data_IF_609059594837
#
_entry.id   IF_609059594837
#
_cell.length_a   1.000
_cell.length_b   1.000
_cell.length_c   1.000
_cell.angle_alpha   90.00
_cell.angle_beta   90.00
_cell.angle_gamma   90.00
#
_symmetry.space_group_name_H-M   'P 1'
#
loop_
_entity.id
_entity.type
_entity.pdbx_description
1 polymer ?
#
# COMPACT_ATOMS: atom_id res chain seq x y z
N UNK A 1 9.77 -2.57 9.27
CA UNK A 1 9.48 -2.45 10.66
C UNK A 1 8.30 -0.93 10.95
N UNK A 2 7.08 -1.50 11.17
CA UNK A 2 6.25 -0.63 11.58
C UNK A 2 6.76 0.49 12.62
N UNK A 3 6.54 1.45 12.12
CA UNK A 3 6.78 2.64 13.33
C UNK A 3 6.26 2.83 14.10
N UNK A 4 6.50 2.23 15.85
CA UNK A 4 5.88 2.11 16.68
C UNK A 4 4.85 3.04 17.42
N UNK A 5 5.31 4.12 16.81
CA UNK A 5 3.69 5.08 16.62
C UNK A 5 2.37 4.78 16.27
N UNK A 6 2.62 4.08 14.97
CA UNK A 6 1.39 4.17 13.70
C UNK A 6 0.93 2.65 14.51
N UNK A 7 1.67 1.30 15.25
CA UNK A 7 0.93 0.41 15.68
C UNK A 7 0.22 0.98 17.25
N UNK A 8 0.77 2.01 17.97
CA UNK A 8 0.39 2.56 19.03
C UNK A 8 -0.87 3.80 18.65
N UNK A 9 -0.95 3.99 17.60
CA UNK A 9 -2.05 4.81 17.52
C UNK A 9 -3.54 3.85 16.88
N UNK A 10 -3.43 2.88 16.17
CA UNK A 10 -4.11 2.06 15.93
C UNK A 10 -5.22 1.40 17.13
N UNK A 11 -3.69 1.29 17.94
CA UNK A 11 -4.27 0.52 19.66
C UNK A 11 -4.96 1.17 20.14
N UNK A 12 -4.89 2.64 20.56
CA UNK A 12 -5.28 3.47 20.78
C UNK A 12 -6.56 3.87 20.28
N UNK A 13 -6.84 4.01 18.37
CA UNK A 13 -8.33 3.80 18.48
C UNK A 13 -9.11 3.21 18.53
N UNK A 14 -8.85 1.82 18.97
CA UNK A 14 -9.27 0.44 18.51
C UNK A 14 -9.65 0.74 20.17
N UNK A 15 -8.82 0.72 21.28
CA UNK A 15 -8.94 1.15 22.59
C UNK A 15 -10.41 2.06 23.09
N UNK A 16 -10.57 3.36 22.09
CA UNK A 16 -11.06 4.55 22.33
C UNK A 16 -12.83 4.15 21.83
N UNK A 17 -12.21 3.11 20.83
CA UNK A 17 -13.62 2.67 20.27
C UNK A 17 -14.16 1.98 21.23
N UNK A 18 -13.88 0.67 21.99
CA UNK A 18 -14.14 0.04 22.55
C UNK A 18 -15.04 0.93 24.12
N UNK A 19 -13.79 1.68 24.72
CA UNK A 19 -14.52 2.72 25.51
C UNK A 19 -15.53 3.92 25.49
N UNK A 20 -16.18 4.24 24.34
CA UNK A 20 -16.84 4.62 23.99
C UNK A 20 -18.02 4.27 24.19
N UNK A 21 -18.63 2.32 24.34
CA UNK A 21 -19.69 1.97 24.77
C UNK A 21 -20.32 1.96 26.08
N UNK A 22 -20.83 3.68 26.25
CA UNK A 22 -21.42 3.72 27.82
C UNK A 22 -22.74 3.05 27.33
N UNK A 23 -23.00 1.84 26.26
CA UNK A 23 -24.38 0.89 27.62
C UNK A 23 -25.43 1.99 26.62
N UNK A 24 -25.62 2.84 26.01
CA UNK A 24 -27.17 3.78 25.91
C UNK A 24 -27.02 4.07 24.12
N UNK A 25 -27.01 2.66 23.59
CA UNK A 25 -27.25 2.71 22.04
C UNK A 25 -27.14 1.65 21.93
N UNK A 26 -28.30 0.43 21.73
CA UNK A 26 -28.34 -0.35 21.04
C UNK A 26 -28.46 -0.34 19.82
N UNK A 27 -27.69 -0.47 18.74
CA UNK A 27 -27.16 -1.00 17.79
C UNK A 27 -26.75 -2.06 17.88
N UNK A 28 -27.43 -3.14 17.09
CA UNK A 28 -26.84 -4.70 16.83
C UNK A 28 -25.45 -4.54 16.56
N UNK A 29 -24.63 -4.88 17.56
CA UNK A 29 -23.22 -4.98 17.50
C UNK A 29 -22.63 -6.35 17.23
N UNK A 30 -23.14 -6.75 15.99
CA UNK A 30 -22.64 -7.88 15.45
C UNK A 30 -20.53 -7.43 14.95
N UNK A 31 -19.57 -7.91 15.83
CA UNK A 31 -18.58 -7.56 15.67
C UNK A 31 -18.05 -8.56 15.02
N UNK A 32 -17.90 -8.18 13.87
CA UNK A 32 -17.16 -9.15 12.49
C UNK A 32 -15.54 -8.99 13.02
N UNK A 33 -15.03 -10.16 13.33
CA UNK A 33 -13.63 -10.64 13.52
C UNK A 33 -13.05 -10.58 12.15
N UNK A 34 -12.23 -9.64 11.54
CA UNK A 34 -11.60 -10.15 10.01
C UNK A 34 -10.11 -10.43 10.15
N UNK A 35 -9.75 -11.43 9.65
CA UNK A 35 -8.23 -11.90 10.00
C UNK A 35 -7.74 -13.09 9.19
N UNK A 36 -6.56 -12.63 9.25
CA UNK A 36 -5.47 -13.71 8.03
C UNK A 36 -5.62 -14.89 7.53
N UNK A 37 -6.08 -15.12 6.83
CA UNK A 37 -6.42 -16.77 6.54
C UNK A 37 -5.27 -17.75 6.86
N UNK A 38 -4.27 -17.07 6.57
CA UNK A 38 -3.05 -17.86 6.72
C UNK A 38 -2.46 -17.69 8.19
N UNK A 39 -3.07 -16.67 8.73
CA UNK A 39 -2.00 -15.97 10.03
C UNK A 39 -3.57 -15.91 10.85
N UNK A 40 -4.37 -16.59 11.25
CA UNK A 40 -5.89 -15.81 11.99
C UNK A 40 -5.37 -14.89 13.19
N UNK A 41 -4.16 -15.48 14.05
CA UNK A 41 -3.84 -14.93 15.28
C UNK A 41 -3.45 -13.36 14.76
N UNK A 42 -2.96 -13.44 13.64
CA UNK A 42 -2.47 -12.15 13.05
C UNK A 42 -3.23 -10.54 12.87
N UNK A 43 -3.13 -9.45 12.96
CA UNK A 43 -4.18 -8.05 13.03
C UNK A 43 -3.67 -7.77 12.28
N UNK A 44 -4.85 -7.86 10.96
CA UNK A 44 -4.72 -7.44 9.57
C UNK A 44 -3.87 -6.12 9.40
N UNK A 45 -4.24 -5.44 10.35
CA UNK A 45 -3.95 -3.86 9.93
C UNK A 45 -4.92 -2.98 9.46
N UNK A 46 -5.26 -1.84 9.99
CA UNK A 46 -6.08 -0.89 9.67
C UNK A 46 -6.16 -0.72 7.99
N UNK A 47 -5.28 -0.43 7.54
CA UNK A 47 -4.98 -0.04 6.02
C UNK A 47 -5.27 -0.73 5.06
N UNK A 48 -5.04 -2.45 5.53
CA UNK A 48 -5.42 -3.98 5.17
C UNK A 48 -6.88 -4.06 4.63
N UNK A 49 -7.80 -3.37 5.87
CA UNK A 49 -9.03 -3.98 6.34
C UNK A 49 -9.82 -2.96 5.34
N UNK A 50 -8.81 -2.18 5.77
CA UNK A 50 -9.92 -0.42 4.32
C UNK A 50 -9.96 -1.06 2.74
N UNK A 51 -8.64 -1.03 2.34
CA UNK A 51 -8.52 -1.06 1.01
C UNK A 51 -9.33 -2.81 0.67
N UNK A 52 -9.59 -3.85 1.36
CA UNK A 52 -10.02 -4.85 1.25
C UNK A 52 -11.97 -4.27 0.86
N UNK A 53 -12.40 -4.16 2.02
CA UNK A 53 -13.59 -3.23 2.47
C UNK A 53 -14.24 -2.31 1.00
N UNK A 54 -13.33 -1.51 0.65
CA UNK A 54 -13.77 -0.41 -0.49
C UNK A 54 -13.13 -1.09 -1.39
N UNK A 55 -12.63 -2.06 -2.09
CA UNK A 55 -12.43 -2.76 -3.03
C UNK A 55 -13.60 -3.86 -3.35
N UNK A 56 -14.35 -4.31 -2.08
CA UNK A 56 -15.14 -5.18 -2.41
C UNK A 56 -16.89 -4.20 -2.87
N UNK A 57 -16.71 -3.35 -1.93
CA UNK A 57 -17.86 -2.07 -2.10
C UNK A 57 -18.03 -1.61 -2.83
N UNK A 58 -17.13 -0.97 -3.40
CA UNK A 58 -16.95 -0.18 -4.16
C UNK A 58 -16.28 -0.16 -5.77
N UNK A 59 -15.39 -0.68 -5.92
CA UNK A 59 -14.71 -1.23 -7.34
C UNK A 59 -15.67 -2.08 -8.34
N UNK A 60 -15.79 -1.53 -9.53
CA UNK A 60 -15.93 -2.19 -10.35
C UNK A 60 -14.80 -2.15 -11.20
N UNK A 61 -14.26 -3.75 -11.45
CA UNK A 61 -13.00 -3.76 -11.65
C UNK A 61 -13.42 -3.31 -13.63
N UNK A 62 -14.29 -3.55 -14.56
CA UNK A 62 -14.44 -3.20 -15.88
C UNK A 62 -14.42 -1.70 -15.79
N UNK A 63 -14.55 -0.87 -14.75
CA UNK A 63 -14.31 0.63 -14.86
C UNK A 63 -13.24 1.49 -14.55
N UNK A 64 -11.97 0.12 -13.78
CA UNK A 64 -10.87 0.84 -13.90
C UNK A 64 -9.98 1.14 -14.97
N UNK A 65 -9.31 2.06 -15.20
CA UNK A 65 -8.52 2.68 -16.68
C UNK A 65 -7.71 2.11 -17.08
N UNK A 66 -6.59 2.58 -17.68
CA UNK A 66 -5.39 1.87 -18.20
C UNK A 66 -4.51 2.89 -16.87
N UNK A 67 -3.12 2.14 -16.83
CA UNK A 67 -2.54 2.44 -15.86
C UNK A 67 -1.23 4.05 -15.82
N UNK A 68 -1.60 4.93 -15.01
CA UNK A 68 -1.11 5.97 -14.66
C UNK A 68 -0.65 6.53 -13.50
N UNK A 69 0.78 6.66 -13.40
CA UNK A 69 1.17 7.62 -12.21
C UNK A 69 0.06 8.20 -11.22
N UNK A 70 -0.04 7.83 -9.86
CA UNK A 70 -0.78 8.40 -9.18
C UNK A 70 -0.65 10.11 -9.20
N UNK A 71 0.30 10.58 -9.07
CA UNK A 71 0.44 11.72 -9.79
C UNK A 71 -0.62 12.81 -10.57
N UNK A 72 -0.78 11.27 -11.67
CA UNK A 72 -1.88 12.15 -12.55
C UNK A 72 -3.46 12.08 -12.29
N UNK A 73 -3.82 11.65 -10.93
CA UNK A 73 -5.23 11.11 -11.05
C UNK A 73 -5.93 12.68 -10.51
N UNK A 74 -6.79 12.95 -10.57
CA UNK A 74 -7.62 14.35 -10.46
C UNK A 74 -7.21 15.07 -8.59
N UNK A 75 -7.10 16.10 -8.81
CA UNK A 75 -6.67 16.67 -7.30
C UNK A 75 -5.44 16.14 -6.68
N UNK A 76 -4.54 15.24 -7.33
CA UNK A 76 -3.40 14.55 -6.51
C UNK A 76 -2.08 15.27 -6.44
N UNK A 77 -2.05 16.79 -7.37
CA UNK A 77 -1.46 17.86 -7.06
C UNK A 77 -1.20 18.24 -5.77
N UNK A 78 -2.42 18.47 -5.11
CA UNK A 78 -3.21 19.50 -4.01
C UNK A 78 -2.35 18.46 -2.77
N UNK A 79 -2.85 16.91 -2.88
CA UNK A 79 -2.96 16.22 -2.40
C UNK A 79 -1.59 15.13 -1.94
N UNK A 80 -1.11 14.42 -3.36
CA UNK A 80 0.12 14.07 -2.78
C UNK A 80 1.81 15.39 -2.66
N UNK A 81 1.64 15.67 -1.64
CA UNK A 81 3.13 16.32 -1.36
C UNK A 81 4.38 15.67 -1.29
N UNK A 82 5.42 16.05 -1.84
CA UNK A 82 6.43 16.20 -1.50
C UNK A 82 7.18 15.29 -0.25
N UNK A 83 6.78 16.03 0.59
CA UNK A 83 6.98 15.19 2.47
C UNK A 83 5.89 15.25 3.24
N UNK A 84 5.65 14.80 4.76
CA UNK A 84 4.60 15.18 5.06
C UNK A 84 3.71 13.47 5.14
N UNK A 85 2.49 13.82 5.77
CA UNK A 85 1.77 12.50 6.04
C UNK A 85 1.12 11.96 4.49
N UNK A 86 0.84 12.99 3.60
CA UNK A 86 0.12 12.68 2.06
C UNK A 86 1.49 12.36 1.28
N UNK A 87 3.04 12.53 1.49
CA UNK A 87 3.70 11.83 0.26
C UNK A 87 3.68 10.23 -0.04
N UNK A 88 3.81 10.21 -1.47
CA UNK A 88 4.02 8.69 -1.58
C UNK A 88 4.83 7.76 -0.85
N UNK A 89 4.49 6.81 -0.61
CA UNK A 89 5.34 6.01 0.15
C UNK A 89 7.06 5.30 -0.15
N UNK A 90 7.83 6.31 -1.19
CA UNK A 90 8.62 5.92 -2.00
C UNK A 90 9.99 5.24 -1.34
N UNK A 91 9.80 6.04 -0.12
CA UNK A 91 11.43 6.27 0.01
C UNK A 91 11.73 4.90 1.10
N UNK A 92 11.00 3.94 1.67
CA UNK A 92 11.20 2.87 2.12
C UNK A 92 11.83 1.65 1.11
N UNK A 93 10.97 2.19 0.30
CA UNK A 93 11.57 1.21 -0.73
C UNK A 93 12.70 1.86 -1.53
N UNK A 94 12.92 2.91 -1.95
CA UNK A 94 14.92 3.34 -2.23
C UNK A 94 15.61 3.59 -1.47
N UNK A 95 15.51 3.13 0.01
CA UNK A 95 16.35 2.98 1.02
C UNK A 95 16.39 0.87 0.86
N UNK A 96 15.60 0.60 0.65
CA UNK A 96 16.33 -1.00 0.78
C UNK A 96 16.70 -1.64 -0.46
N UNK A 97 15.82 -0.87 -1.27
CA UNK A 97 16.09 -1.53 -3.11
C UNK A 97 16.94 -0.48 -3.69
N UNK A 98 17.24 0.74 -3.57
CA UNK A 98 17.94 1.55 -4.65
C UNK A 98 19.33 1.41 -4.87
N UNK A 99 20.29 0.18 -4.78
CA UNK A 99 21.28 0.39 -5.33
C UNK A 99 21.66 -1.34 -5.74
N UNK A 100 20.49 -2.16 -5.28
CA UNK A 100 19.80 -3.59 -5.55
C UNK A 100 18.97 -3.57 -6.75
N UNK A 101 18.40 -3.11 -7.65
CA UNK A 101 17.17 -3.55 -8.38
C UNK A 101 16.85 -4.85 -8.87
N UNK A 102 17.84 -6.09 -8.70
CA UNK A 102 17.53 -7.44 -8.69
C UNK A 102 16.93 -7.82 -7.62
N UNK A 103 17.33 -7.64 -6.43
CA UNK A 103 16.65 -7.92 -5.47
C UNK A 103 15.12 -7.75 -5.27
N UNK A 104 15.02 -6.29 -5.90
CA UNK A 104 13.28 -5.90 -6.17
C UNK A 104 12.62 -6.49 -6.96
N UNK A 105 13.64 -6.99 -8.07
CA UNK A 105 12.64 -8.03 -9.07
C UNK A 105 12.42 -9.29 -8.61
N UNK A 106 13.39 -9.71 -7.47
CA UNK A 106 12.67 -11.12 -6.77
C UNK A 106 11.58 -11.41 -6.14
N UNK A 107 11.90 -9.87 -5.31
CA UNK A 107 10.63 -9.81 -4.21
C UNK A 107 9.54 -9.62 -5.00
N UNK A 108 9.26 -9.10 -5.82
CA UNK A 108 7.83 -8.72 -6.80
C UNK A 108 7.53 -9.91 -7.62
N UNK A 109 8.23 -11.03 -7.71
CA UNK A 109 8.32 -12.49 -8.53
C UNK A 109 7.80 -13.40 -7.50
N UNK A 110 8.17 -12.84 -6.44
CA UNK A 110 7.71 -14.23 -5.19
C UNK A 110 6.68 -14.05 -4.41
N UNK A 111 6.36 -12.26 -4.65
CA UNK A 111 4.69 -12.23 -4.73
C UNK A 111 4.09 -12.15 -5.69
N UNK A 112 4.16 -12.90 -6.65
CA UNK A 112 3.39 -13.32 -8.36
C UNK A 112 3.08 -11.86 -9.05
N UNK A 113 4.23 -11.15 -9.00
CA UNK A 113 4.38 -9.79 -9.71
C UNK A 113 4.88 -9.96 -11.21
N UNK A 114 4.12 -9.69 -12.02
CA UNK A 114 4.17 -9.49 -13.90
C UNK A 114 5.38 -8.59 -14.25
N UNK A 115 6.67 -9.52 -14.91
CA UNK A 115 7.76 -8.16 -14.90
C UNK A 115 7.43 -6.98 -16.21
N UNK A 116 7.82 -6.26 -15.83
CA UNK A 116 7.71 -4.65 -16.44
C UNK A 116 8.80 -4.07 -17.56
N UNK A 117 8.93 -3.82 -18.87
CA UNK A 117 9.93 -3.40 -19.33
C UNK A 117 10.28 -1.79 -18.98
N UNK A 118 10.05 -1.52 -17.34
CA UNK A 118 9.99 0.07 -17.60
C UNK A 118 11.46 0.09 -16.13
N UNK A 119 11.90 1.00 -16.00
CA UNK A 119 12.74 1.04 -14.87
C UNK A 119 14.38 0.14 -14.93
N UNK A 120 14.88 0.30 -13.66
CA UNK A 120 16.34 -1.34 -13.70
C UNK A 120 15.21 -2.23 -13.35
N UNK A 121 14.36 -1.70 -12.23
CA UNK A 121 13.89 -3.03 -11.95
C UNK A 121 12.08 -2.85 -11.87
N UNK A 122 11.17 -2.92 -12.76
CA UNK A 122 10.03 -3.13 -12.26
C UNK A 122 8.84 -4.37 -12.84
N UNK A 123 7.58 -4.38 -11.82
CA UNK A 123 6.52 -4.94 -11.74
C UNK A 123 4.74 -4.26 -11.56
N UNK A 124 4.14 -5.23 -12.28
CA UNK A 124 2.94 -5.05 -11.82
C UNK A 124 2.38 -6.21 -10.42
N UNK A 125 1.81 -5.95 -9.65
CA UNK A 125 1.14 -6.51 -8.99
C UNK A 125 -0.26 -6.46 -9.09
N UNK A 126 -1.12 -7.87 -9.19
CA UNK A 126 -2.39 -7.77 -9.18
C UNK A 126 -3.02 -8.09 -7.30
N UNK A 127 -2.98 -6.50 -6.81
CA UNK A 127 -3.01 -6.33 -5.17
C UNK A 127 -4.84 -7.00 -5.04
N UNK A 128 -5.86 -6.78 -6.10
CA UNK A 128 -6.81 -7.41 -6.36
C UNK A 128 -7.52 -8.11 -7.52
N UNK A 129 -8.38 -8.46 -7.68
CA UNK A 129 -8.68 -9.16 -9.44
C UNK A 129 -9.68 -8.19 -10.01
N UNK A 130 -8.14 -7.78 -11.06
CA UNK A 130 -8.46 -6.36 -11.84
C UNK A 130 -8.05 -5.25 -10.83
N UNK A 131 -7.89 -4.98 -10.34
CA UNK A 131 -6.94 -4.02 -9.92
C UNK A 131 -5.22 -4.07 -8.98
N UNK A 132 -4.73 -3.34 -10.23
CA UNK A 132 -3.37 -3.50 -10.70
C UNK A 132 -2.08 -2.53 -10.21
N UNK A 133 -1.34 -2.60 -9.60
CA UNK A 133 -0.55 -1.29 -8.84
C UNK A 133 1.16 -1.82 -9.41
N UNK A 134 1.76 -1.00 -10.59
CA UNK A 134 3.25 -1.41 -10.90
C UNK A 134 4.04 -0.36 -10.05
N UNK A 135 5.51 -1.17 -9.77
CA UNK A 135 6.43 -0.55 -9.04
C UNK A 135 7.77 -0.53 -9.81
N UNK A 136 8.08 0.84 -9.83
CA UNK A 136 9.24 0.90 -10.80
C UNK A 136 10.18 1.81 -10.41
N UNK A 137 11.16 1.51 -10.26
CA UNK A 137 12.55 1.26 -9.44
C UNK A 137 13.53 2.14 -10.49
N UNK A 138 14.54 3.12 -10.74
CA UNK A 138 15.50 3.55 -11.09
C UNK A 138 16.19 3.79 -10.08
N UNK A 139 17.41 2.74 -10.60
CA UNK A 139 18.97 2.34 -9.70
C UNK A 139 19.37 4.03 -9.29
N UNK A 140 20.12 4.69 -8.25
CA UNK A 140 20.91 5.25 -8.20
C UNK A 140 22.33 5.32 -8.30
N UNK A 141 22.68 6.49 -8.77
CA UNK A 141 24.43 6.42 -9.29
C UNK A 141 24.93 7.53 -8.37
N UNK A 142 26.13 7.56 -8.92
CA UNK A 142 27.10 9.07 -8.42
C UNK A 142 26.40 10.27 -8.32
N UNK A 143 25.46 10.64 -9.30
CA UNK A 143 24.92 11.71 -9.68
C UNK A 143 23.64 12.04 -9.24
N UNK A 144 23.01 11.16 -9.57
CA UNK A 144 21.53 10.59 -9.26
C UNK A 144 21.11 9.59 -7.89
N UNK A 145 20.28 10.17 -7.19
CA UNK A 145 19.62 9.29 -5.98
C UNK A 145 18.68 8.02 -6.41
N UNK A 146 18.29 7.39 -5.76
CA UNK A 146 17.63 6.00 -6.60
C UNK A 146 15.99 6.26 -6.53
N UNK A 147 15.16 5.92 -7.33
CA UNK A 147 13.65 6.52 -7.73
C UNK A 147 12.92 5.66 -7.27
N UNK A 148 11.83 5.41 -6.75
CA UNK A 148 10.98 4.40 -6.74
C UNK A 148 9.37 5.56 -7.44
N UNK A 149 8.90 4.39 -8.58
CA UNK A 149 7.29 5.39 -9.14
C UNK A 149 6.83 4.21 -8.75
N UNK A 150 5.13 4.40 -8.52
CA UNK A 150 3.81 3.39 -8.71
C UNK A 150 3.19 3.93 -9.82
N UNK A 151 2.52 2.85 -10.68
CA UNK A 151 1.69 2.93 -11.76
C UNK A 151 -0.21 2.50 -11.19
N UNK A 152 -0.79 2.86 -10.93
CA UNK A 152 -2.66 2.71 -10.92
C UNK A 152 -3.58 2.77 -11.76
N UNK A 153 -4.53 2.36 -11.77
CA UNK A 153 -5.81 2.71 -12.85
C UNK A 153 -6.16 4.05 -13.24
N UNK A 154 -6.15 4.33 -13.99
CA UNK A 154 -6.69 6.09 -14.12
C UNK A 154 -8.16 6.66 -13.99
N UNK A 155 -8.64 5.54 -13.47
CA UNK A 155 -10.42 5.70 -12.75
C UNK A 155 -10.27 5.02 -11.39
N UNK A 156 -9.16 4.88 -10.40
CA UNK A 156 -8.94 4.55 -9.40
C UNK A 156 -9.79 5.40 -8.59
N UNK A 157 -10.21 6.81 -8.43
CA UNK A 157 -9.79 7.88 -8.13
C UNK A 157 -11.66 8.42 -8.11
N UNK A 158 -12.29 7.47 -9.20
CA UNK A 158 -13.67 7.67 -9.34
C UNK A 158 -14.71 6.61 -8.57
N UNK A 159 -13.69 6.07 -8.23
CA UNK A 159 -14.28 5.00 -6.59
C UNK A 159 -13.82 5.17 -5.12
N UNK A 160 -12.35 5.64 -5.12
CA UNK A 160 -11.49 5.83 -4.01
C UNK A 160 -11.03 7.12 -4.04
N UNK A 161 -11.42 7.59 -2.41
CA UNK A 161 -10.45 9.10 -2.52
C UNK A 161 -8.95 9.02 -2.26
N UNK A 162 -8.22 9.68 -2.55
CA UNK A 162 -6.59 9.80 -2.44
C UNK A 162 -5.77 9.27 -1.15
N UNK A 163 -6.59 9.22 -0.10
CA UNK A 163 -6.02 8.50 1.24
C UNK A 163 -6.29 7.34 1.10
N UNK A 164 -7.65 6.98 0.32
CA UNK A 164 -7.72 5.26 0.13
C UNK A 164 -7.26 5.00 -0.64
N UNK A 165 -6.85 5.42 -2.00
CA UNK A 165 -5.06 5.16 -2.95
C UNK A 165 -3.78 5.36 -1.76
N UNK A 166 -3.70 6.40 -1.25
CA UNK A 166 -2.08 6.33 -0.34
C UNK A 166 -2.02 4.88 0.83
N UNK A 167 -3.24 4.42 1.14
CA UNK A 167 -3.33 3.59 1.59
C UNK A 167 -3.18 2.16 1.17
N UNK A 168 -3.53 1.93 -0.10
CA UNK A 168 -3.04 0.90 -1.27
C UNK A 168 -1.95 1.38 -1.32
N UNK A 169 -1.26 2.33 -1.63
CA UNK A 169 0.06 2.76 -1.83
C UNK A 169 0.90 1.93 -0.43
N UNK A 170 0.60 2.23 0.40
CA UNK A 170 1.42 2.01 1.60
C UNK A 170 1.07 0.56 2.10
N UNK A 171 0.54 -0.01 1.98
CA UNK A 171 -0.06 -1.86 2.28
C UNK A 171 0.68 -2.42 0.72
N UNK A 172 1.18 -1.76 -0.56
CA UNK A 172 1.68 -2.72 -1.44
C UNK A 172 3.46 -2.42 -1.15
N UNK A 173 3.62 -1.34 -0.30
CA UNK A 173 5.10 -1.16 0.08
C UNK A 173 5.68 -1.90 1.26
N UNK A 174 4.49 -2.44 2.62
CA UNK A 174 4.75 -2.95 3.53
C UNK A 174 4.79 -4.48 3.15
N UNK A 175 3.93 -4.83 2.46
CA UNK A 175 3.80 -6.13 1.63
C UNK A 175 5.42 -6.69 1.36
N UNK A 176 6.08 -5.51 0.13
CA UNK A 176 7.44 -5.77 -0.35
C UNK A 176 8.53 -5.96 0.34
N UNK A 177 8.21 -4.87 1.84
CA UNK A 177 9.53 -4.91 2.75
C UNK A 177 9.18 -6.00 3.59
N UNK A 178 8.21 -6.71 3.81
CA UNK A 178 7.75 -7.84 4.44
C UNK A 178 8.34 -8.83 4.04
N UNK A 179 7.96 -9.50 2.59
CA UNK A 179 8.14 -10.19 1.93
C UNK A 179 10.53 -10.21 1.41
N UNK A 180 10.73 -9.48 1.16
CA UNK A 180 12.25 -9.19 1.77
C UNK A 180 13.04 -9.56 2.61
N UNK A 181 11.90 -9.85 3.69
CA UNK A 181 13.21 -9.93 4.90
C UNK A 181 13.68 -8.96 5.56
N UNK A 182 14.20 -9.37 6.39
CA UNK A 182 15.33 -8.34 7.38
C UNK A 182 16.69 -8.29 6.49
N UNK A 183 17.37 -7.24 6.34
CA UNK A 183 18.70 -7.31 6.08
C UNK A 183 19.39 -8.04 6.76
N UNK A 184 19.99 -9.49 6.14
CA UNK A 184 20.87 -9.97 6.75
C UNK A 184 22.33 -9.77 6.13
N UNK A 185 22.83 -8.98 7.42
CA UNK A 185 23.95 -8.49 7.36
C UNK A 185 25.08 -9.55 7.31
N UNK A 186 26.06 -8.99 6.02
CA UNK A 186 27.01 -9.59 5.74
C UNK A 186 28.34 -9.19 7.27
#
# INVERSE_FOLDING_TARGET
>A
MGEPADDALDAAMVQQLRDLDDGRGAILREVIDVFLADAPEAEPGFRRCLTVLLYLLQIDPAGLGPPVSPLELPGATLFFQKTGPHALPRAPLEERFGHDPRALGEVGRNLGGEALPQGDAAFTLRVFPGLQVGVILWQGDEDFPPQVSFTLPSRLEVFWQLDAVLALLEVVVKELLQAAGPLIGC
#
